data_IF_569985306469
#
_entry.id   IF_569985306469
#
_cell.length_a   1.000
_cell.length_b   1.000
_cell.length_c   1.000
_cell.angle_alpha   90.00
_cell.angle_beta   90.00
_cell.angle_gamma   90.00
#
_symmetry.space_group_name_H-M   'P 1'
#
loop_
_entity.id
_entity.type
_entity.pdbx_description
1 polymer ?
#
# COMPACT_ATOMS: atom_id res chain seq x y z
N UNK A 1 -22.55 9.71 1.90
CA UNK A 1 -21.18 11.13 1.33
C UNK A 1 -19.60 10.51 1.74
N UNK A 2 -19.72 9.47 2.80
CA UNK A 2 -18.41 9.05 2.73
C UNK A 2 -17.74 7.80 1.37
N UNK A 3 -18.70 7.41 1.10
CA UNK A 3 -18.28 6.05 0.35
C UNK A 3 -17.06 6.96 -0.70
N UNK A 4 -17.78 7.98 -1.54
CA UNK A 4 -17.37 8.83 -2.71
C UNK A 4 -15.91 9.36 -2.24
N UNK A 5 -15.60 9.97 -1.11
CA UNK A 5 -14.49 10.02 -0.05
C UNK A 5 -13.21 9.11 0.46
N UNK A 6 -13.98 8.15 0.54
CA UNK A 6 -12.62 6.67 0.94
C UNK A 6 -12.53 5.99 -0.29
N UNK A 7 -13.37 6.04 -1.47
CA UNK A 7 -13.30 5.46 -2.30
C UNK A 7 -13.15 5.64 -3.60
N UNK A 8 -13.20 6.67 -4.14
CA UNK A 8 -12.74 7.72 -5.67
C UNK A 8 -11.48 8.41 -5.42
N UNK A 9 -11.80 9.10 -4.40
CA UNK A 9 -10.80 10.11 -3.83
C UNK A 9 -9.34 10.00 -4.00
N UNK A 10 -8.99 8.52 -3.27
CA UNK A 10 -7.48 7.89 -3.22
C UNK A 10 -7.01 7.70 -4.92
N UNK A 11 -8.08 6.89 -5.66
CA UNK A 11 -7.93 6.74 -7.20
C UNK A 11 -7.82 7.89 -7.87
N UNK A 12 -8.30 8.74 -7.42
CA UNK A 12 -7.86 10.01 -8.30
C UNK A 12 -6.59 10.59 -7.97
N UNK A 13 -6.41 10.54 -6.84
CA UNK A 13 -4.68 10.91 -6.10
C UNK A 13 -3.86 10.12 -6.54
N UNK A 14 -3.91 9.00 -7.08
CA UNK A 14 -2.81 7.90 -7.30
C UNK A 14 -3.14 8.56 -8.61
N UNK A 15 -3.92 8.61 -9.35
CA UNK A 15 -4.13 9.15 -11.05
C UNK A 15 -3.44 10.18 -11.41
N UNK A 16 -3.89 11.05 -10.16
CA UNK A 16 -2.73 12.48 -10.28
C UNK A 16 -1.33 12.66 -10.34
N UNK A 17 -1.26 11.55 -8.90
CA UNK A 17 0.39 11.92 -8.61
C UNK A 17 1.18 10.83 -9.78
N UNK A 18 0.63 10.01 -10.82
CA UNK A 18 1.14 8.72 -11.96
C UNK A 18 1.45 10.04 -13.00
N UNK A 19 0.62 11.12 -13.06
CA UNK A 19 0.01 11.93 -14.89
C UNK A 19 1.49 13.02 -14.53
N UNK A 20 1.27 13.43 -13.02
CA UNK A 20 2.45 14.10 -12.62
C UNK A 20 4.01 13.72 -12.82
N UNK A 21 4.44 12.37 -12.30
CA UNK A 21 5.31 11.46 -12.99
C UNK A 21 5.68 11.21 -13.82
N UNK A 22 4.61 11.59 -14.76
CA UNK A 22 4.52 11.11 -16.44
C UNK A 22 4.74 12.15 -17.16
N UNK A 23 4.45 13.65 -16.59
CA UNK A 23 4.67 14.76 -17.24
C UNK A 23 6.59 15.02 -16.47
N UNK A 24 6.59 14.82 -15.24
CA UNK A 24 7.70 15.23 -15.03
C UNK A 24 8.81 14.91 -15.37
N UNK A 25 8.97 13.63 -15.79
CA UNK A 25 10.34 12.58 -16.50
C UNK A 25 9.77 12.62 -17.58
N UNK A 26 9.04 12.74 -18.55
CA UNK A 26 8.47 12.92 -20.05
C UNK A 26 8.07 11.63 -20.37
N UNK A 27 7.17 10.89 -19.80
CA UNK A 27 6.71 9.97 -20.35
C UNK A 27 6.84 8.53 -19.19
N UNK A 28 6.11 7.42 -19.14
CA UNK A 28 6.04 6.62 -18.33
C UNK A 28 6.79 5.53 -18.20
N UNK A 29 7.36 5.55 -19.55
CA UNK A 29 9.09 4.67 -19.51
C UNK A 29 10.05 5.29 -18.73
N UNK A 30 10.32 6.69 -18.24
CA UNK A 30 11.33 7.63 -17.94
C UNK A 30 10.87 7.44 -16.50
N UNK A 31 10.40 6.98 -15.61
CA UNK A 31 9.48 7.34 -13.89
C UNK A 31 10.48 6.30 -13.67
N UNK A 32 11.44 6.71 -12.47
CA UNK A 32 12.76 5.96 -12.18
C UNK A 32 11.95 5.10 -10.88
N UNK A 33 12.25 3.64 -11.44
CA UNK A 33 11.65 2.70 -10.70
C UNK A 33 11.58 2.64 -9.19
N UNK A 34 12.16 3.01 -8.60
CA UNK A 34 13.04 3.80 -7.48
C UNK A 34 12.19 4.63 -6.52
N UNK A 35 11.15 5.22 -7.27
CA UNK A 35 10.40 6.41 -6.92
C UNK A 35 9.26 5.93 -7.01
N UNK A 36 8.26 4.62 -7.70
CA UNK A 36 7.46 4.10 -7.52
C UNK A 36 7.55 2.98 -6.29
N UNK A 37 8.30 2.08 -6.22
CA UNK A 37 9.11 0.96 -5.26
C UNK A 37 8.54 1.97 -4.06
N UNK A 38 9.72 3.20 -3.74
CA UNK A 38 9.33 3.81 -2.43
C UNK A 38 8.41 4.83 -2.47
N UNK A 39 7.04 4.88 -3.19
CA UNK A 39 5.86 5.38 -3.09
C UNK A 39 5.23 3.76 -2.52
N UNK A 40 5.23 3.06 -3.11
CA UNK A 40 4.53 1.52 -2.61
C UNK A 40 5.35 1.36 -1.43
N UNK A 41 6.56 1.16 -0.88
CA UNK A 41 6.79 0.69 0.74
C UNK A 41 6.18 2.13 1.04
N UNK A 42 6.48 3.43 0.93
CA UNK A 42 5.35 3.92 2.35
C UNK A 42 4.05 3.91 2.44
N UNK A 43 3.48 3.33 0.97
CA UNK A 43 1.46 2.84 1.14
C UNK A 43 1.49 1.51 1.69
N UNK A 44 2.28 0.66 1.87
CA UNK A 44 2.36 -0.51 2.56
C UNK A 44 2.88 -0.47 3.84
N UNK A 45 3.43 0.41 4.28
CA UNK A 45 4.18 1.14 5.96
C UNK A 45 2.98 1.20 6.60
N UNK A 46 2.18 2.38 5.75
CA UNK A 46 0.33 3.56 6.34
C UNK A 46 0.42 1.86 6.44
N UNK A 47 -0.29 0.95 5.48
CA UNK A 47 -1.20 -0.12 5.55
C UNK A 47 -1.22 -0.56 6.73
N UNK A 48 0.25 -1.52 6.50
CA UNK A 48 0.32 -1.99 8.36
C UNK A 48 0.17 -1.36 9.44
N UNK A 49 0.73 -0.37 9.75
CA UNK A 49 0.15 0.90 10.62
C UNK A 49 -1.31 0.73 10.93
N UNK A 50 -2.02 1.02 9.85
CA UNK A 50 -3.41 0.89 9.98
C UNK A 50 -3.66 -0.27 10.49
N UNK A 51 -3.33 -1.61 10.03
CA UNK A 51 -3.91 -2.97 10.39
C UNK A 51 -3.65 -3.37 11.66
N UNK A 52 -2.74 -2.39 12.30
CA UNK A 52 -1.83 -2.38 13.60
C UNK A 52 -3.25 -1.52 14.26
N UNK A 53 -3.19 -0.54 14.08
CA UNK A 53 -4.16 0.00 14.78
C UNK A 53 -5.44 -0.03 14.19
N UNK A 54 -6.06 -1.10 13.76
CA UNK A 54 -7.29 -1.14 13.73
C UNK A 54 -7.32 -2.58 15.06
N UNK A 55 -6.13 -3.08 15.01
CA UNK A 55 -6.13 -4.39 15.58
C UNK A 55 -6.19 -4.16 17.06
N UNK A 56 -5.34 -3.08 17.44
CA UNK A 56 -5.21 -2.44 18.86
C UNK A 56 -7.39 -1.97 19.90
N UNK A 57 -8.07 -1.12 18.56
CA UNK A 57 -8.79 -0.73 18.50
C UNK A 57 -10.64 -1.91 18.42
N UNK A 58 -9.87 -3.18 18.16
CA UNK A 58 -10.65 -3.83 17.79
C UNK A 58 -11.77 -4.35 19.39
N UNK A 59 -12.97 -4.39 18.93
CA UNK A 59 -14.25 -4.30 20.25
C UNK A 59 -13.51 -6.13 20.62
N UNK A 60 -13.61 -6.24 22.38
CA UNK A 60 -13.50 -7.57 22.98
C UNK A 60 -14.88 -8.63 22.50
N UNK A 61 -15.97 -7.56 22.38
CA UNK A 61 -16.80 -9.26 21.62
C UNK A 61 -16.82 -9.41 20.45
N UNK A 62 -15.91 -8.93 19.36
CA UNK A 62 -15.68 -9.71 18.35
C UNK A 62 -15.94 -11.53 18.17
N UNK A 63 -16.56 -11.65 17.12
CA UNK A 63 -16.49 -13.26 16.97
C UNK A 63 -15.17 -13.83 16.61
N UNK A 64 -15.30 -14.89 16.21
CA UNK A 64 -13.87 -16.07 16.74
C UNK A 64 -13.67 -16.38 15.06
N UNK A 65 -14.58 -15.97 14.26
CA UNK A 65 -14.91 -15.44 12.55
C UNK A 65 -14.32 -14.62 12.42
N UNK A 66 -14.53 -13.14 13.05
CA UNK A 66 -14.22 -11.82 12.74
C UNK A 66 -12.65 -11.63 13.15
N UNK A 67 -12.54 -12.41 13.85
CA UNK A 67 -10.76 -12.26 14.77
C UNK A 67 -9.96 -13.11 13.66
N UNK A 68 -10.41 -13.66 12.77
CA UNK A 68 -9.73 -15.19 11.70
C UNK A 68 -9.55 -14.15 10.62
N UNK A 69 -10.73 -13.17 9.99
CA UNK A 69 -10.18 -12.76 8.73
C UNK A 69 -9.27 -11.29 9.16
N UNK A 70 -9.41 -10.98 10.68
CA UNK A 70 -8.24 -9.91 10.43
C UNK A 70 -6.78 -10.64 10.67
N UNK A 71 -6.53 -11.62 11.58
CA UNK A 71 -5.24 -12.04 11.27
C UNK A 71 -5.18 -12.84 9.78
N UNK A 72 -5.95 -13.61 8.96
CA UNK A 72 -5.78 -13.19 7.96
C UNK A 72 -5.19 -12.36 6.99
N UNK A 73 -5.72 -11.05 6.91
CA UNK A 73 -5.54 -9.76 6.55
C UNK A 73 -3.97 -9.16 7.43
N UNK A 74 -3.59 -9.75 8.21
CA UNK A 74 -2.31 -9.55 8.68
C UNK A 74 -1.34 -10.44 7.99
N UNK A 75 -1.56 -11.72 8.04
CA UNK A 75 -0.88 -12.48 7.19
C UNK A 75 -0.79 -12.06 5.57
N UNK A 76 -1.89 -11.87 5.06
CA UNK A 76 -1.78 -11.20 3.21
C UNK A 76 -0.59 -10.20 3.68
N UNK A 77 -1.18 -9.00 4.41
CA UNK A 77 -0.13 -7.52 4.48
C UNK A 77 1.35 -8.21 4.81
N UNK A 78 2.14 -9.18 5.46
CA UNK A 78 3.09 -9.69 4.95
C UNK A 78 3.92 -10.05 4.09
N UNK A 79 2.90 -10.89 4.33
CA UNK A 79 3.15 -11.88 2.12
C UNK A 79 3.09 -10.99 1.22
N UNK A 80 2.63 -9.64 1.58
CA UNK A 80 2.50 -8.48 0.31
C UNK A 80 4.04 -7.57 0.00
N UNK A 81 4.52 -7.71 1.87
CA UNK A 81 5.65 -7.25 2.38
C UNK A 81 7.10 -7.51 1.52
N UNK A 82 7.02 -9.20 1.97
CA UNK A 82 7.82 -9.87 1.55
C UNK A 82 7.69 -9.89 0.15
N UNK A 83 6.82 -9.92 -1.12
CA UNK A 83 6.92 -9.89 -2.50
C UNK A 83 7.29 -8.69 -2.77
N UNK A 84 6.86 -7.54 -1.89
CA UNK A 84 7.70 -6.52 -2.25
C UNK A 84 9.03 -6.16 -2.42
N UNK A 85 9.65 -7.27 -1.41
CA UNK A 85 11.18 -6.84 -1.08
C UNK A 85 11.68 -7.82 -2.29
N UNK A 86 11.15 -9.14 -3.00
CA UNK A 86 11.45 -9.77 -3.52
C UNK A 86 11.40 -8.87 -5.31
N UNK A 87 10.30 -8.11 -5.45
CA UNK A 87 10.62 -7.16 -6.84
C UNK A 87 11.34 -6.01 -6.42
N UNK A 88 11.87 -5.87 -5.47
CA UNK A 88 13.15 -4.83 -5.40
C UNK A 88 14.36 -4.80 -6.45
N UNK A 89 14.16 -4.17 -7.74
CA UNK A 89 14.92 -4.54 -8.22
C UNK A 89 16.49 -4.34 -7.37
N UNK A 90 17.51 -5.31 -7.39
CA UNK A 90 18.23 -5.45 -6.64
C UNK A 90 19.41 -4.80 -7.57
N UNK A 91 19.37 -3.65 -7.43
CA UNK A 91 20.50 -2.32 -7.72
C UNK A 91 21.98 -3.58 -7.78
N UNK A 92 22.12 -3.12 -8.89
CA UNK A 92 23.48 -3.57 -9.45
C UNK A 92 24.63 -2.97 -8.44
N UNK A 93 25.22 -3.48 -7.51
CA UNK A 93 26.87 -3.42 -7.21
C UNK A 93 27.17 -4.57 -7.33
N UNK A 94 27.86 -5.22 -8.10
CA UNK A 94 29.38 -4.17 -8.62
C UNK A 94 30.18 -4.35 -7.06
#
# INVERSE_FOLDING_TARGET
MDYLKHTLWPLIKVKGVHLWWTIKYGGRKNIPPELIFGQMEKSMKRFSENIEQAFRHLPADLSDHEKGEVINLMGLAKELEEKMKELEPKDKGN
#
